data_IF_003424360419
#
_entry.id   IF_003424360419
#
_cell.length_a   1.000
_cell.length_b   1.000
_cell.length_c   1.000
_cell.angle_alpha   90.00
_cell.angle_beta   90.00
_cell.angle_gamma   90.00
#
_symmetry.space_group_name_H-M   'P 1'
#
loop_
_entity.id
_entity.type
_entity.pdbx_description
1 polymer ?
#
# COMPACT_ATOMS: atom_id res chain seq x y z
N UNK A 1 -31.38 23.14 -26.26
CA UNK A 1 -30.61 22.56 -26.74
C UNK A 1 -31.14 22.10 -28.16
N UNK A 2 -32.17 20.46 -27.56
CA UNK A 2 -32.94 19.89 -28.02
C UNK A 2 -33.76 19.90 -29.41
N UNK A 3 -34.89 21.48 -29.08
CA UNK A 3 -35.54 21.93 -29.81
C UNK A 3 -34.54 22.88 -30.80
N UNK A 4 -33.78 23.40 -30.67
CA UNK A 4 -32.94 23.79 -32.13
C UNK A 4 -32.36 22.89 -32.98
N UNK A 5 -32.35 22.03 -32.63
CA UNK A 5 -31.80 20.70 -33.71
C UNK A 5 -33.43 20.32 -34.28
N UNK A 6 -34.22 20.67 -34.09
CA UNK A 6 -34.82 20.39 -34.72
C UNK A 6 -35.69 21.17 -36.07
N UNK A 7 -35.55 22.58 -35.93
CA UNK A 7 -35.38 23.10 -37.03
C UNK A 7 -34.20 23.78 -37.73
N UNK A 8 -33.21 22.61 -38.16
CA UNK A 8 -32.31 23.02 -38.84
C UNK A 8 -32.13 22.28 -39.69
N UNK A 9 -31.63 23.05 -41.02
CA UNK A 9 -31.43 21.98 -42.43
C UNK A 9 -30.36 20.95 -41.89
N UNK A 10 -30.50 19.55 -42.78
CA UNK A 10 -29.78 18.50 -42.38
C UNK A 10 -28.52 18.69 -42.64
N UNK A 11 -27.97 19.29 -43.05
CA UNK A 11 -26.35 19.27 -43.15
C UNK A 11 -25.76 20.19 -41.42
N UNK A 12 -26.68 21.04 -41.30
CA UNK A 12 -26.11 21.52 -39.86
C UNK A 12 -26.37 20.86 -38.96
N UNK A 13 -27.30 20.44 -38.48
CA UNK A 13 -27.84 19.07 -38.10
C UNK A 13 -26.34 18.27 -37.64
N UNK A 14 -25.91 17.48 -38.91
CA UNK A 14 -25.02 16.69 -38.38
C UNK A 14 -23.35 17.04 -38.54
N UNK A 15 -23.63 18.86 -38.39
CA UNK A 15 -22.21 19.86 -37.85
C UNK A 15 -22.61 19.70 -36.57
N UNK A 16 -23.75 20.23 -35.97
CA UNK A 16 -23.92 20.17 -34.54
C UNK A 16 -23.79 18.86 -33.68
N UNK A 17 -24.47 17.84 -34.49
CA UNK A 17 -23.96 16.46 -33.84
C UNK A 17 -22.63 16.15 -33.79
N UNK A 18 -22.10 16.02 -35.06
CA UNK A 18 -20.47 15.94 -34.87
C UNK A 18 -19.63 17.00 -33.93
N UNK A 19 -19.88 18.03 -33.71
CA UNK A 19 -19.46 19.10 -32.56
C UNK A 19 -19.39 18.79 -31.16
N UNK A 20 -21.15 18.45 -30.97
CA UNK A 20 -21.58 17.51 -30.03
C UNK A 20 -21.16 16.43 -29.36
N UNK A 21 -20.53 15.36 -30.28
CA UNK A 21 -19.96 14.18 -30.27
C UNK A 21 -18.19 14.53 -29.83
N UNK A 22 -17.53 15.58 -30.43
CA UNK A 22 -16.25 16.02 -30.51
C UNK A 22 -16.22 16.66 -29.19
N UNK A 23 -17.22 17.44 -28.40
CA UNK A 23 -17.04 17.86 -27.18
C UNK A 23 -17.47 16.61 -26.12
N UNK A 24 -17.90 15.93 -26.67
CA UNK A 24 -17.96 14.47 -25.93
C UNK A 24 -17.06 13.93 -25.22
N UNK A 25 -16.71 13.47 -26.45
CA UNK A 25 -15.22 13.09 -26.50
C UNK A 25 -13.84 13.53 -25.84
N UNK A 26 -13.61 14.30 -26.21
CA UNK A 26 -12.77 15.55 -25.34
C UNK A 26 -13.04 15.69 -23.85
N UNK A 27 -14.12 15.45 -23.23
CA UNK A 27 -14.48 15.44 -22.07
C UNK A 27 -13.18 15.02 -21.03
N UNK A 28 -13.26 13.58 -21.56
CA UNK A 28 -12.63 12.76 -20.48
C UNK A 28 -11.12 13.10 -20.43
N UNK A 29 -10.58 12.75 -21.81
CA UNK A 29 -9.44 13.86 -21.76
C UNK A 29 -9.08 15.57 -20.63
N UNK A 30 -10.31 16.00 -21.01
CA UNK A 30 -10.19 17.44 -20.38
C UNK A 30 -10.02 17.34 -19.10
N UNK A 31 -10.69 16.27 -18.40
CA UNK A 31 -10.78 15.71 -17.03
C UNK A 31 -9.43 15.29 -16.47
N UNK A 32 -9.10 14.70 -17.19
CA UNK A 32 -7.42 13.95 -16.42
C UNK A 32 -6.41 14.99 -17.03
N UNK A 33 -6.62 15.84 -17.50
CA UNK A 33 -5.49 16.86 -17.92
C UNK A 33 -6.06 17.98 -16.68
N UNK A 34 -6.88 18.43 -16.31
CA UNK A 34 -7.32 19.42 -15.43
C UNK A 34 -6.65 18.43 -14.37
N UNK A 35 -7.06 17.28 -14.01
CA UNK A 35 -6.52 16.66 -12.96
C UNK A 35 -5.10 16.26 -12.74
N UNK A 36 -4.22 16.26 -13.95
CA UNK A 36 -2.73 16.40 -14.58
C UNK A 36 -2.42 17.85 -13.72
N UNK A 37 -2.81 18.85 -14.23
CA UNK A 37 -2.61 20.04 -14.07
C UNK A 37 -2.48 20.82 -12.12
N UNK A 38 -3.88 20.19 -11.95
CA UNK A 38 -4.05 20.26 -10.40
C UNK A 38 -3.24 19.42 -9.27
N UNK A 39 -2.57 18.49 -9.85
CA UNK A 39 -1.80 17.80 -9.22
C UNK A 39 -0.50 17.99 -9.80
N UNK A 40 -0.04 18.47 -10.63
CA UNK A 40 0.92 18.20 -11.07
C UNK A 40 1.37 16.94 -11.75
N UNK A 41 2.47 16.97 -12.88
CA UNK A 41 2.34 15.71 -13.58
C UNK A 41 2.71 14.32 -13.18
N UNK A 42 2.19 14.26 -11.93
CA UNK A 42 2.32 13.14 -10.75
C UNK A 42 1.85 11.84 -11.52
N UNK A 43 0.76 12.18 -12.03
CA UNK A 43 0.36 10.77 -11.81
C UNK A 43 0.09 10.17 -13.37
N UNK A 44 1.11 10.41 -14.17
CA UNK A 44 1.66 9.76 -15.62
C UNK A 44 3.03 8.97 -14.50
N UNK A 45 3.53 9.13 -13.39
CA UNK A 45 4.67 8.75 -12.98
C UNK A 45 4.19 7.60 -11.95
N UNK A 46 3.00 7.15 -11.79
CA UNK A 46 2.25 6.09 -10.84
C UNK A 46 3.71 4.90 -10.80
N UNK A 47 3.73 4.17 -11.91
CA UNK A 47 4.74 3.19 -11.36
C UNK A 47 6.19 3.80 -11.14
N UNK A 48 6.49 4.73 -11.77
CA UNK A 48 7.88 5.30 -11.28
C UNK A 48 7.59 5.64 -9.81
N UNK A 49 7.01 6.19 -9.42
CA UNK A 49 6.77 6.71 -7.52
C UNK A 49 6.96 5.28 -7.15
N UNK A 50 6.13 4.39 -7.52
CA UNK A 50 6.04 2.81 -6.86
C UNK A 50 7.71 2.73 -6.21
N UNK A 51 8.35 2.37 -7.75
CA UNK A 51 9.52 2.42 -7.98
C UNK A 51 10.71 3.03 -6.89
N UNK A 52 10.11 4.07 -6.93
CA UNK A 52 11.00 5.15 -6.14
C UNK A 52 10.56 5.57 -4.66
N UNK A 53 9.76 4.85 -4.18
CA UNK A 53 9.32 4.21 -2.99
C UNK A 53 9.95 2.70 -2.47
N UNK A 54 9.83 1.87 -3.57
CA UNK A 54 10.19 0.68 -2.98
C UNK A 54 12.05 1.00 -3.20
N UNK A 55 12.70 2.15 -3.80
CA UNK A 55 14.27 2.03 -4.27
C UNK A 55 14.54 2.88 -2.77
N UNK A 56 13.73 4.05 -2.28
CA UNK A 56 13.45 4.96 -0.86
C UNK A 56 13.64 3.37 0.25
N UNK A 57 12.76 2.47 0.48
CA UNK A 57 12.63 1.56 1.38
C UNK A 57 14.02 1.05 1.16
N UNK A 58 14.71 0.35 0.48
CA UNK A 58 15.49 -0.43 0.41
C UNK A 58 16.69 0.44 0.37
N UNK A 59 17.18 1.06 -0.05
CA UNK A 59 18.61 2.22 0.49
C UNK A 59 18.29 2.39 2.32
N UNK A 60 17.41 2.85 2.10
CA UNK A 60 17.39 3.43 3.82
C UNK A 60 17.36 3.08 5.13
N UNK A 61 16.65 1.19 4.79
CA UNK A 61 16.77 0.57 5.44
C UNK A 61 18.19 -0.12 5.45
N UNK A 62 18.85 -0.49 4.40
CA UNK A 62 20.25 -1.30 3.97
C UNK A 62 20.87 -1.57 5.19
N UNK A 63 22.03 -0.38 5.62
CA UNK A 63 22.51 -0.18 7.00
C UNK A 63 22.05 -0.39 8.02
N UNK A 64 21.33 -1.05 8.23
CA UNK A 64 19.94 -1.37 9.57
C UNK A 64 19.77 -2.79 9.15
N UNK A 65 19.74 -2.96 8.23
CA UNK A 65 19.00 -4.60 8.09
C UNK A 65 20.83 -5.47 7.89
N UNK A 66 21.84 -5.16 7.60
CA UNK A 66 22.89 -5.38 7.50
C UNK A 66 23.74 -5.20 8.46
N UNK A 67 23.42 -4.51 9.73
CA UNK A 67 23.77 -4.67 11.12
C UNK A 67 23.38 -5.89 11.46
N UNK A 68 21.88 -6.02 11.24
CA UNK A 68 20.59 -7.37 12.08
C UNK A 68 21.97 -8.35 11.54
N UNK A 69 21.91 -8.63 10.30
CA UNK A 69 22.17 -10.26 9.71
C UNK A 69 23.86 -10.76 10.03
N UNK A 70 24.44 -9.57 10.48
CA UNK A 70 25.74 -9.75 11.53
C UNK A 70 25.40 -10.43 12.66
N UNK A 71 24.35 -9.75 13.24
CA UNK A 71 23.88 -9.84 14.78
C UNK A 71 23.24 -11.33 15.03
N UNK A 72 23.56 -11.09 16.69
CA UNK A 72 23.25 -12.51 17.04
C UNK A 72 22.17 -12.19 18.50
N UNK A 73 21.54 -12.61 18.60
CA UNK A 73 20.61 -12.89 19.89
C UNK A 73 20.83 -13.45 20.94
N UNK A 74 21.04 -13.16 22.04
CA UNK A 74 21.06 -14.09 23.71
C UNK A 74 20.04 -14.60 23.82
N UNK A 75 19.59 -16.15 23.74
CA UNK A 75 18.13 -16.74 24.08
C UNK A 75 18.42 -16.95 25.58
N UNK A 76 17.68 -15.25 26.65
CA UNK A 76 17.19 -15.56 27.79
C UNK A 76 15.66 -15.78 27.69
N UNK A 77 15.53 -16.27 29.21
CA UNK A 77 14.04 -16.68 29.83
C UNK A 77 13.31 -16.00 28.70
N UNK A 78 13.22 -14.33 28.44
CA UNK A 78 11.89 -13.85 27.91
C UNK A 78 11.82 -14.53 26.08
N UNK A 79 12.73 -14.67 25.54
CA UNK A 79 13.36 -14.83 24.13
C UNK A 79 13.37 -16.49 24.18
N UNK A 80 13.30 -17.11 25.39
CA UNK A 80 13.06 -19.13 25.55
C UNK A 80 11.31 -18.84 25.74
N UNK A 81 10.69 -18.00 26.44
CA UNK A 81 9.38 -18.09 26.01
C UNK A 81 8.77 -17.97 24.95
N UNK A 82 9.08 -16.64 24.49
CA UNK A 82 8.74 -16.43 23.09
C UNK A 82 8.99 -18.08 21.91
N UNK A 83 10.25 -18.58 21.82
CA UNK A 83 10.35 -19.66 21.00
C UNK A 83 9.10 -20.89 21.75
N UNK A 84 8.87 -20.76 22.90
CA UNK A 84 8.55 -22.09 23.21
C UNK A 84 6.83 -21.49 22.88
N UNK A 85 6.23 -20.73 22.96
CA UNK A 85 5.36 -20.80 22.12
C UNK A 85 4.78 -20.20 20.28
N UNK A 86 6.04 -19.76 20.35
CA UNK A 86 6.00 -20.48 18.75
C UNK A 86 6.03 -21.43 17.87
N UNK A 87 6.20 -22.64 18.47
CA UNK A 87 6.91 -23.83 18.22
C UNK A 87 6.34 -24.11 16.19
N UNK A 88 4.81 -23.89 16.48
CA UNK A 88 3.63 -24.13 16.49
C UNK A 88 4.41 -23.68 14.11
N UNK A 89 5.30 -22.65 14.36
CA UNK A 89 5.57 -21.97 13.40
C UNK A 89 7.15 -21.80 12.99
N UNK A 90 7.70 -22.47 14.07
CA UNK A 90 9.12 -22.45 13.64
C UNK A 90 9.41 -22.76 12.44
N UNK A 91 9.12 -24.15 11.50
CA UNK A 91 9.29 -24.66 10.75
C UNK A 91 9.44 -23.60 9.46
N UNK A 92 8.55 -22.83 9.27
CA UNK A 92 8.00 -22.10 8.24
C UNK A 92 9.60 -21.16 8.40
N UNK A 93 9.49 -20.46 9.43
CA UNK A 93 10.62 -19.83 9.72
C UNK A 93 11.81 -19.94 9.26
N UNK A 94 12.65 -21.52 9.78
CA UNK A 94 13.31 -22.33 9.25
C UNK A 94 13.54 -22.20 8.13
N UNK A 95 12.79 -23.04 7.24
CA UNK A 95 12.53 -22.67 5.98
C UNK A 95 12.67 -21.42 5.27
N UNK A 96 12.32 -20.22 5.75
CA UNK A 96 12.32 -19.14 5.36
C UNK A 96 13.29 -18.85 5.51
N UNK A 97 14.36 -19.01 6.51
CA UNK A 97 15.56 -18.44 6.85
C UNK A 97 16.75 -19.35 5.81
N UNK A 98 16.50 -20.86 5.66
CA UNK A 98 17.07 -21.52 4.98
C UNK A 98 17.24 -21.00 3.45
N UNK A 99 15.54 -20.54 2.61
CA UNK A 99 15.56 -20.11 1.58
C UNK A 99 16.58 -18.47 1.15
N UNK A 100 16.56 -17.67 2.18
CA UNK A 100 17.21 -16.47 2.02
C UNK A 100 18.65 -16.62 2.34
N UNK A 101 18.89 -17.72 3.51
CA UNK A 101 20.50 -17.40 3.03
C UNK A 101 21.33 -18.71 3.11
N UNK A 102 20.57 -19.65 3.26
CA UNK A 102 21.17 -21.16 2.46
C UNK A 102 21.71 -21.59 3.97
N UNK A 103 21.92 -21.35 4.96
CA UNK A 103 21.75 -21.80 6.07
C UNK A 103 21.04 -22.51 6.94
N UNK A 104 21.47 -23.27 7.88
CA UNK A 104 19.96 -24.10 8.43
C UNK A 104 20.20 -24.02 9.83
N UNK A 105 19.39 -24.21 10.79
CA UNK A 105 18.91 -23.62 12.10
C UNK A 105 17.92 -24.67 12.31
N UNK A 106 17.49 -25.09 14.13
CA UNK A 106 16.73 -25.68 14.83
C UNK A 106 16.78 -24.40 15.47
N UNK A 107 15.27 -23.95 15.76
CA UNK A 107 14.70 -23.42 17.02
C UNK A 107 14.39 -24.31 17.97
N UNK A 108 14.08 -24.91 17.56
CA UNK A 108 13.51 -26.43 18.67
C UNK A 108 14.19 -26.66 19.91
N UNK A 109 15.57 -26.44 19.16
CA UNK A 109 16.71 -26.97 20.19
C UNK A 109 17.54 -25.97 20.81
N UNK A 110 17.32 -24.66 20.83
CA UNK A 110 18.00 -23.67 21.42
C UNK A 110 17.31 -24.03 22.71
N UNK A 111 18.58 -23.49 23.72
CA UNK A 111 18.83 -23.12 25.29
C UNK A 111 19.04 -21.64 25.81
N UNK A 112 18.41 -21.56 26.85
CA UNK A 112 18.65 -20.58 27.53
C UNK A 112 20.54 -20.51 27.58
N UNK A 113 21.11 -19.26 27.05
CA UNK A 113 22.35 -19.05 26.95
C UNK A 113 22.54 -18.88 25.32
N UNK A 114 22.45 -19.83 24.48
CA UNK A 114 22.78 -20.28 23.08
C UNK A 114 22.40 -18.55 22.48
N UNK A 115 23.58 -18.62 21.45
CA UNK A 115 23.22 -17.65 20.26
C UNK A 115 22.47 -17.66 19.44
N UNK A 116 21.36 -16.86 18.62
CA UNK A 116 20.26 -17.78 17.71
C UNK A 116 21.10 -15.78 16.44
N UNK A 117 20.84 -16.63 15.30
CA UNK A 117 20.93 -14.82 14.33
C UNK A 117 19.52 -14.40 14.08
N UNK A 118 19.94 -13.05 14.45
CA UNK A 118 18.67 -11.88 14.24
C UNK A 118 18.21 -12.08 13.21
N UNK A 119 18.18 -12.60 11.91
CA UNK A 119 17.89 -12.93 10.74
C UNK A 119 16.89 -13.72 10.67
N UNK A 120 16.99 -15.11 11.76
CA UNK A 120 16.18 -16.05 12.01
C UNK A 120 15.13 -15.74 12.67
N UNK A 121 15.18 -14.99 13.36
CA UNK A 121 14.04 -14.55 14.58
C UNK A 121 13.89 -13.47 13.36
N UNK A 122 13.81 -12.63 12.96
CA UNK A 122 12.91 -12.06 11.73
C UNK A 122 12.32 -12.58 10.82
N UNK A 123 12.66 -13.98 10.55
CA UNK A 123 12.28 -14.73 9.68
C UNK A 123 10.63 -15.79 10.54
N UNK A 124 11.07 -15.79 11.66
CA UNK A 124 10.31 -16.15 12.55
C UNK A 124 8.93 -15.03 13.25
N UNK A 125 9.72 -14.15 12.92
CA UNK A 125 8.21 -12.28 13.01
C UNK A 125 7.78 -12.65 12.12
N UNK A 126 8.25 -13.05 10.65
CA UNK A 126 7.33 -13.05 9.56
C UNK A 126 6.64 -14.05 9.53
N UNK A 127 7.07 -15.12 10.03
CA UNK A 127 5.59 -16.38 10.04
C UNK A 127 5.03 -16.40 10.76
N UNK A 128 5.00 -16.02 11.98
CA UNK A 128 3.97 -15.46 13.07
C UNK A 128 2.95 -14.08 12.60
N UNK A 129 3.37 -13.34 11.52
CA UNK A 129 2.60 -12.41 10.81
C UNK A 129 1.48 -13.24 10.11
N UNK A 130 2.01 -13.57 9.48
CA UNK A 130 2.14 -15.12 7.93
C UNK A 130 0.83 -15.77 8.40
N UNK A 131 0.90 -16.30 9.89
CA UNK A 131 -0.08 -17.23 10.24
C UNK A 131 -1.30 -16.27 11.00
N UNK A 132 -1.20 -15.06 11.74
CA UNK A 132 -2.40 -14.72 12.24
C UNK A 132 -3.06 -13.79 11.14
N UNK A 133 -2.40 -13.35 9.97
CA UNK A 133 -3.24 -13.07 9.02
C UNK A 133 -4.03 -14.26 8.26
N UNK A 134 -3.94 -15.04 7.67
CA UNK A 134 -4.11 -16.74 7.58
C UNK A 134 -5.75 -16.51 8.36
N UNK A 135 -5.20 -16.66 10.02
CA UNK A 135 -6.32 -17.15 10.31
C UNK A 135 -7.12 -15.88 10.52
N UNK A 136 -6.98 -14.42 10.67
CA UNK A 136 -8.24 -13.88 10.36
C UNK A 136 -9.08 -14.12 9.00
N UNK A 137 -8.41 -14.16 8.01
CA UNK A 137 -8.94 -14.34 6.69
C UNK A 137 -10.10 -15.82 7.20
N UNK A 138 -9.72 -16.40 7.42
CA UNK A 138 -10.51 -17.72 8.33
C UNK A 138 -11.46 -17.18 9.29
N UNK A 139 -11.48 -16.37 9.98
CA UNK A 139 -12.42 -16.32 10.64
C UNK A 139 -11.81 -16.06 12.27
N UNK A 140 -10.75 -16.60 12.32
CA UNK A 140 -9.95 -17.28 13.60
C UNK A 140 -9.51 -16.41 14.33
N UNK A 141 -10.26 -14.94 14.90
CA UNK A 141 -9.65 -14.20 15.26
C UNK A 141 -8.66 -13.65 16.78
N UNK A 142 -9.38 -14.86 17.78
CA UNK A 142 -9.27 -15.10 18.80
C UNK A 142 -7.32 -16.26 18.96
N UNK A 143 -6.99 -17.06 17.97
CA UNK A 143 -6.09 -17.41 17.54
C UNK A 143 -4.97 -16.51 16.81
N UNK A 144 -5.28 -15.81 15.75
CA UNK A 144 -4.74 -14.66 14.93
C UNK A 144 -4.37 -13.14 15.82
N UNK A 145 -5.02 -13.45 17.15
CA UNK A 145 -4.78 -12.30 18.17
C UNK A 145 -3.51 -12.62 18.93
N UNK A 146 -3.52 -14.11 19.46
CA UNK A 146 -2.46 -15.16 20.30
C UNK A 146 -1.21 -14.85 19.55
N UNK A 147 -1.20 -15.12 18.31
CA UNK A 147 -0.05 -14.91 17.04
C UNK A 147 0.85 -13.76 17.44
N UNK A 148 -0.25 -13.00 17.22
CA UNK A 148 0.35 -11.06 17.46
C UNK A 148 1.10 -10.90 18.34
N UNK A 149 0.08 -11.64 19.89
CA UNK A 149 0.98 -11.38 20.88
C UNK A 149 2.20 -11.89 21.05
N UNK A 150 2.37 -12.85 20.74
CA UNK A 150 3.36 -13.53 20.35
C UNK A 150 5.05 -12.89 19.94
N UNK A 151 4.11 -12.47 18.57
CA UNK A 151 4.71 -11.04 17.67
C UNK A 151 5.49 -9.89 17.85
N UNK A 152 4.83 -9.28 18.73
CA UNK A 152 4.95 -8.09 19.91
C UNK A 152 5.92 -8.46 20.67
N UNK A 153 6.04 -9.70 21.62
CA UNK A 153 7.08 -9.95 22.54
C UNK A 153 8.05 -10.37 21.90
N UNK A 154 8.39 -11.14 20.41
CA UNK A 154 9.58 -11.08 19.81
C UNK A 154 10.42 -10.03 19.29
N UNK A 155 9.32 -9.40 18.62
CA UNK A 155 9.44 -7.76 18.26
C UNK A 155 10.60 -6.67 19.66
N UNK A 156 9.92 -7.01 20.90
CA UNK A 156 10.45 -6.41 21.77
C UNK A 156 11.88 -6.33 22.44
N UNK A 157 11.78 -8.13 21.91
CA UNK A 157 13.49 -8.74 22.41
C UNK A 157 14.44 -8.75 21.32
N UNK A 158 14.18 -8.28 19.81
CA UNK A 158 14.69 -8.02 18.80
C UNK A 158 15.22 -6.54 19.03
N UNK A 159 14.27 -5.61 19.18
CA UNK A 159 14.67 -4.42 19.71
C UNK A 159 15.53 -4.17 20.59
N UNK A 160 15.42 -4.76 22.00
CA UNK A 160 16.65 -4.99 23.15
C UNK A 160 18.10 -5.01 22.91
N UNK A 161 17.72 -6.28 22.23
CA UNK A 161 18.74 -7.14 21.72
C UNK A 161 19.56 -6.79 20.09
N UNK A 162 19.05 -5.79 19.57
CA UNK A 162 20.08 -4.91 18.46
C UNK A 162 20.75 -4.63 18.29
N UNK A 163 22.09 -4.75 17.55
CA UNK A 163 22.94 -3.87 17.39
C UNK A 163 22.65 -2.08 17.53
N UNK A 164 23.49 -1.48 17.93
CA UNK A 164 23.14 -0.12 17.59
C UNK A 164 23.75 0.75 16.61
N UNK A 165 23.16 1.68 15.98
CA UNK A 165 23.45 2.20 14.69
C UNK A 165 23.47 3.54 15.24
N UNK A 166 24.15 4.78 15.18
CA UNK A 166 24.06 5.87 15.88
C UNK A 166 23.44 6.52 17.05
N UNK A 167 23.75 5.21 17.62
CA UNK A 167 23.10 5.02 18.99
C UNK A 167 21.25 4.99 19.18
N UNK A 168 20.98 4.26 18.55
CA UNK A 168 19.52 3.75 18.05
C UNK A 168 19.82 2.10 17.62
N UNK A 169 18.40 1.17 18.11
CA UNK A 169 18.36 -0.12 17.66
C UNK A 169 18.40 -0.13 16.72
N UNK A 170 19.68 -0.62 15.75
CA UNK A 170 19.08 -1.43 14.25
C UNK A 170 17.89 -1.45 13.72
N UNK A 171 17.16 -2.42 14.64
CA UNK A 171 16.07 -3.14 14.65
C UNK A 171 14.91 -2.34 14.09
N UNK A 172 14.79 -1.23 15.61
CA UNK A 172 13.72 -0.26 15.88
C UNK A 172 14.15 0.50 14.09
N UNK A 173 14.98 1.43 13.81
CA UNK A 173 15.51 1.78 12.72
C UNK A 173 15.15 1.27 11.26
N UNK A 174 15.36 -0.14 11.05
CA UNK A 174 15.15 -0.82 9.98
C UNK A 174 13.65 -1.05 9.75
N UNK A 175 12.50 -0.90 10.98
CA UNK A 175 11.57 -1.21 10.67
C UNK A 175 10.66 0.45 10.81
N UNK A 176 10.89 0.83 11.23
CA UNK A 176 10.91 2.68 10.68
C UNK A 176 11.06 3.35 9.19
N UNK A 177 12.06 2.80 8.71
CA UNK A 177 12.37 3.34 7.63
C UNK A 177 12.13 2.62 6.22
N UNK A 178 11.23 1.25 6.80
CA UNK A 178 10.60 0.32 5.76
C UNK A 178 9.57 0.75 5.83
N UNK A 179 8.37 1.19 7.45
CA UNK A 179 7.18 1.50 7.10
C UNK A 179 6.82 2.02 6.39
N UNK A 180 7.38 3.65 6.69
CA UNK A 180 7.09 4.80 5.94
C UNK A 180 6.65 4.50 4.59
N UNK A 181 7.55 4.34 3.45
CA UNK A 181 7.60 3.61 1.98
C UNK A 181 6.51 2.93 1.98
N UNK A 182 6.52 1.73 2.72
CA UNK A 182 5.44 0.92 2.35
C UNK A 182 4.01 1.01 2.74
N UNK A 183 3.48 2.35 3.95
CA UNK A 183 2.26 3.07 3.98
C UNK A 183 2.08 3.74 2.76
N UNK A 184 3.12 4.49 1.84
CA UNK A 184 2.69 4.94 1.30
C UNK A 184 2.53 4.52 -0.33
N UNK A 185 3.11 2.87 -0.42
CA UNK A 185 2.79 2.19 -1.47
C UNK A 185 0.98 1.81 -1.40
N UNK A 186 0.76 1.56 0.12
CA UNK A 186 -0.35 0.82 0.10
C UNK A 186 -1.66 1.93 0.34
N UNK A 187 -1.10 3.23 0.17
CA UNK A 187 -2.14 4.27 0.05
C UNK A 187 -1.78 4.30 -1.32
N UNK A 188 -1.32 4.41 -1.93
CA UNK A 188 -0.81 4.54 -3.38
C UNK A 188 -2.11 3.06 -4.36
N UNK A 189 -1.88 2.05 -3.81
CA UNK A 189 -2.58 1.12 -4.06
C UNK A 189 -4.34 1.12 -3.71
N UNK A 190 -4.58 1.61 -2.63
CA UNK A 190 -5.86 2.11 -2.22
C UNK A 190 -6.52 2.95 -3.28
N UNK A 191 -5.80 4.22 -3.36
CA UNK A 191 -5.89 4.92 -4.30
C UNK A 191 -6.40 4.45 -5.53
N UNK A 192 -5.58 3.66 -6.19
CA UNK A 192 -5.83 2.73 -7.23
C UNK A 192 -7.89 2.55 -7.29
N UNK A 193 -7.72 2.08 -6.67
CA UNK A 193 -9.12 0.65 -6.02
C UNK A 193 -10.95 2.06 -5.91
N UNK A 194 -10.55 2.98 -5.56
CA UNK A 194 -11.04 4.06 -5.33
C UNK A 194 -12.45 4.57 -6.07
N UNK A 195 -12.53 4.32 -7.26
CA UNK A 195 -12.90 4.01 -8.19
C UNK A 195 -14.25 2.92 -8.32
N UNK A 196 -13.54 2.08 -7.67
CA UNK A 196 -14.67 1.24 -7.73
C UNK A 196 -15.00 0.18 -6.57
N UNK A 197 -14.38 1.03 -5.54
CA UNK A 197 -14.95 0.75 -4.21
C UNK A 197 -15.80 1.59 -3.70
N UNK A 198 -16.31 1.38 -2.14
CA UNK A 198 -17.23 1.70 -1.29
C UNK A 198 -16.50 3.15 -1.22
N UNK A 199 -17.36 4.29 -1.00
CA UNK A 199 -17.31 5.44 -1.17
C UNK A 199 -16.34 5.56 0.50
N UNK A 200 -17.33 5.25 1.82
CA UNK A 200 -17.00 4.90 3.31
C UNK A 200 -15.83 4.39 3.34
N UNK A 201 -15.58 3.63 2.49
CA UNK A 201 -14.19 2.65 2.88
C UNK A 201 -13.25 3.41 2.47
N UNK A 202 -13.43 4.33 1.31
CA UNK A 202 -11.94 5.51 1.13
C UNK A 202 -12.10 6.60 1.78
N UNK A 203 -13.26 7.07 2.69
CA UNK A 203 -13.31 8.34 3.23
C UNK A 203 -12.98 7.87 4.37
N UNK A 204 -12.92 6.14 5.20
CA UNK A 204 -12.42 5.91 6.46
C UNK A 204 -11.20 5.71 6.42
N UNK A 205 -10.11 5.36 4.88
CA UNK A 205 -8.93 5.31 4.78
C UNK A 205 -8.17 6.46 4.97
N UNK A 206 -8.65 7.13 3.85
CA UNK A 206 -8.33 8.52 4.18
C UNK A 206 -8.20 9.51 5.34
N UNK A 207 -9.07 9.08 5.70
CA UNK A 207 -9.11 9.99 7.29
C UNK A 207 -8.11 9.76 8.00
N UNK A 208 -7.23 8.64 7.87
CA UNK A 208 -6.26 7.78 8.59
C UNK A 208 -4.86 8.34 8.31
N UNK A 209 -4.84 8.42 7.02
CA UNK A 209 -3.86 8.90 5.98
C UNK A 209 -3.00 10.17 6.79
N UNK A 210 -1.52 9.84 6.65
CA UNK A 210 -0.90 11.35 6.55
C UNK A 210 -0.64 12.04 5.52
N UNK A 211 -0.06 13.26 5.51
CA UNK A 211 -0.10 13.97 4.03
C UNK A 211 0.67 12.98 3.06
N UNK A 212 2.11 12.90 3.21
CA UNK A 212 2.38 11.84 2.17
C UNK A 212 1.78 10.57 1.61
N UNK A 213 0.97 10.03 2.84
CA UNK A 213 0.24 8.52 2.59
C UNK A 213 -1.04 9.88 1.72
N UNK A 214 -1.69 10.63 1.66
CA UNK A 214 -2.92 11.28 0.70
C UNK A 214 -2.19 11.62 -0.34
N UNK A 215 -0.99 11.91 -0.75
CA UNK A 215 -0.68 12.62 -1.94
C UNK A 215 0.16 11.36 -2.66
N UNK A 216 0.58 10.59 -1.86
CA UNK A 216 0.59 8.59 -2.94
C UNK A 216 -0.52 8.03 -3.23
N UNK A 217 -1.96 8.20 -2.11
CA UNK A 217 -3.01 7.51 -2.39
C UNK A 217 -3.74 8.44 -4.03
N UNK A 218 -3.67 9.99 -3.67
CA UNK A 218 -3.91 10.93 -5.07
C UNK A 218 -3.27 10.33 -6.31
N UNK A 219 -2.39 10.12 -6.05
CA UNK A 219 -1.45 9.47 -7.09
C UNK A 219 -2.05 8.30 -7.84
N UNK A 220 -2.60 7.42 -7.26
CA UNK A 220 -3.04 5.99 -7.06
C UNK A 220 -4.58 5.94 -8.04
N UNK A 221 -5.58 7.38 -7.15
CA UNK A 221 -6.57 7.38 -7.73
C UNK A 221 -6.31 8.11 -9.28
N UNK A 222 -5.27 9.01 -9.63
CA UNK A 222 -5.16 9.34 -10.96
C UNK A 222 -4.76 8.53 -11.85
N UNK A 223 -4.23 7.63 -11.45
CA UNK A 223 -4.10 6.19 -12.63
C UNK A 223 -5.05 5.58 -12.51
N UNK A 224 -5.75 5.52 -11.66
CA UNK A 224 -7.34 4.79 -11.74
C UNK A 224 -7.99 5.76 -13.14
N UNK A 225 -8.32 6.82 -12.77
CA UNK A 225 -8.82 7.89 -14.19
C UNK A 225 -8.46 7.59 -15.22
N UNK A 226 -6.84 7.57 -15.56
CA UNK A 226 -6.13 7.29 -16.81
C UNK A 226 -6.66 5.86 -17.14
N UNK A 227 -6.46 4.79 -16.54
CA UNK A 227 -7.10 3.74 -16.99
C UNK A 227 -8.13 3.75 -17.68
N UNK A 228 -9.32 4.43 -16.83
CA UNK A 228 -10.51 4.74 -17.33
C UNK A 228 -10.73 5.69 -18.23
N UNK A 229 -10.05 6.23 -18.70
CA UNK A 229 -10.51 7.36 -20.18
C UNK A 229 -8.93 6.62 -21.24
N UNK A 230 -8.95 5.52 -21.04
CA UNK A 230 -7.72 4.70 -22.13
C UNK A 230 -8.05 3.91 -23.28
N UNK A 231 -9.53 3.91 -23.01
CA UNK A 231 -10.36 2.98 -24.17
C UNK A 231 -11.77 3.94 -24.59
N UNK A 232 -12.43 4.25 -25.86
CA UNK A 232 -13.57 4.49 -26.33
C UNK A 232 -14.92 4.00 -25.36
N UNK A 233 -14.85 2.87 -24.58
CA UNK A 233 -15.86 2.66 -23.95
C UNK A 233 -15.48 2.89 -22.61
N UNK A 234 -14.26 3.12 -21.78
CA UNK A 234 -13.84 3.57 -20.60
C UNK A 234 -14.24 4.69 -20.72
N UNK A 235 -13.81 5.85 -21.80
CA UNK A 235 -14.22 7.10 -21.72
C UNK A 235 -15.97 7.40 -21.75
N UNK A 236 -17.08 6.82 -22.63
CA UNK A 236 -18.38 6.22 -22.08
C UNK A 236 -18.91 6.01 -21.04
N UNK A 237 -18.08 5.10 -20.26
CA UNK A 237 -18.51 5.09 -18.87
C UNK A 237 -17.96 5.58 -18.16
N UNK A 238 -16.97 6.10 -17.85
CA UNK A 238 -16.59 7.57 -16.98
C UNK A 238 -17.37 8.53 -17.07
N UNK A 239 -18.01 8.81 -18.06
CA UNK A 239 -19.45 10.10 -18.74
C UNK A 239 -20.67 9.38 -17.80
N UNK A 240 -20.65 8.79 -18.28
CA UNK A 240 -21.70 7.79 -17.06
C UNK A 240 -21.48 7.93 -15.62
N UNK A 241 -20.32 7.51 -15.71
CA UNK A 241 -20.13 7.20 -13.62
C UNK A 241 -20.06 8.86 -13.12
N UNK A 242 -19.68 9.81 -14.09
CA UNK A 242 -19.26 11.17 -13.73
C UNK A 242 -20.98 11.74 -13.37
N UNK A 243 -21.89 11.33 -13.88
CA UNK A 243 -23.87 11.22 -13.57
C UNK A 243 -23.66 11.31 -12.58
N UNK A 244 -23.23 9.86 -11.72
CA UNK A 244 -23.87 9.35 -10.51
C UNK A 244 -23.17 10.00 -9.44
N UNK A 245 -23.90 10.26 -8.52
CA UNK A 245 -23.73 10.61 -7.07
C UNK A 245 -22.62 10.34 -6.76
N UNK A 246 -22.74 8.95 -6.42
CA UNK A 246 -21.93 8.15 -5.96
C UNK A 246 -20.23 8.07 -6.24
N UNK A 247 -20.33 8.19 -7.60
CA UNK A 247 -18.91 8.57 -8.29
C UNK A 247 -18.13 10.08 -7.98
N UNK A 248 -19.19 11.27 -8.12
CA UNK A 248 -18.88 12.18 -7.61
C UNK A 248 -18.55 12.63 -6.28
N UNK A 249 -18.72 11.84 -5.06
CA UNK A 249 -18.90 11.41 -3.56
C UNK A 249 -17.00 10.84 -3.62
N UNK A 250 -16.80 9.97 -4.47
CA UNK A 250 -15.86 9.08 -4.49
C UNK A 250 -14.63 10.20 -5.48
N UNK A 251 -14.73 10.79 -6.24
CA UNK A 251 -13.57 12.05 -6.34
C UNK A 251 -13.39 12.96 -5.41
N UNK A 252 -14.83 13.98 -4.81
CA UNK A 252 -14.48 14.67 -3.98
C UNK A 252 -13.80 14.12 -2.75
N UNK A 253 -14.20 12.86 -1.97
CA UNK A 253 -13.42 12.20 -0.95
C UNK A 253 -11.82 12.05 -1.23
N UNK A 254 -11.30 11.63 -2.76
CA UNK A 254 -9.82 11.47 -3.25
C UNK A 254 -9.21 12.55 -3.47
N UNK A 255 -9.62 14.18 -3.95
CA UNK A 255 -8.81 15.18 -4.25
C UNK A 255 -9.41 16.24 -3.48
N UNK A 256 -10.11 16.23 -2.54
CA UNK A 256 -10.67 17.55 -1.41
C UNK A 256 -10.92 18.20 -2.56
N UNK A 257 -10.95 19.89 -2.20
CA UNK A 257 -11.06 20.76 -2.41
C UNK A 257 -10.09 20.63 -4.33
N UNK A 258 -8.87 20.36 -4.53
CA UNK A 258 -8.72 20.17 -6.06
C UNK A 258 -10.18 19.66 -6.95
N UNK A 259 -10.84 18.51 -6.49
CA UNK A 259 -11.98 18.48 -7.01
C UNK A 259 -12.55 19.33 -7.57
N UNK A 260 -12.44 20.49 -7.10
CA UNK A 260 -13.20 21.89 -7.95
C UNK A 260 -12.96 21.98 -8.80
N UNK A 261 -11.42 22.30 -9.72
CA UNK A 261 -10.49 21.97 -10.56
C UNK A 261 -11.02 21.78 -12.24
N UNK A 262 -11.70 20.61 -11.57
CA UNK A 262 -11.73 19.25 -12.69
C UNK A 262 -13.55 18.85 -12.94
N UNK A 263 -14.29 19.75 -11.89
CA UNK A 263 -15.54 19.47 -12.05
C UNK A 263 -16.48 20.59 -12.72
#
# INVERSE_FOLDING_TARGET
LLDVQATLPGTTTQAVERAIRERQASRAGRLVSAADESLGTQGAQFLSKLDDFNTQRFVESRPYYAAIDKATAKVDDALADVLNKSQSVQGSAELLFRTQTGQTIDLSKLKPGDAVPMNVLDSLKQSLYDSASSLRQSGSSSQANAYDAVRQQLIGELEKQSPKVGGQSAYTMAMKTWAGPSQMIDAAEVGRKVMRGDVLDAQQAISGFTASEKDAFRIGALQALRQSTGTEAGQTSLLKMWKEPTTRERLKAAFGDDYRTFA
#
